data_IF_865734809121
#
_entry.id   IF_865734809121
#
_cell.length_a   1.000
_cell.length_b   1.000
_cell.length_c   1.000
_cell.angle_alpha   90.00
_cell.angle_beta   90.00
_cell.angle_gamma   90.00
#
_symmetry.space_group_name_H-M   'P 1'
#
loop_
_entity.id
_entity.type
_entity.pdbx_description
1 polymer ?
#
# COMPACT_ATOMS: atom_id res chain seq x y z
N UNK A 1 5.98 -3.57 1.07
CA UNK A 1 6.55 -2.01 2.48
C UNK A 1 5.38 -2.41 3.92
N UNK A 2 4.11 -2.33 4.28
CA UNK A 2 3.49 -2.81 5.03
C UNK A 2 4.38 -3.79 6.02
N UNK A 3 4.51 -5.12 5.53
CA UNK A 3 4.84 -6.18 6.18
C UNK A 3 6.35 -6.03 6.84
N UNK A 4 7.04 -5.35 5.43
CA UNK A 4 8.66 -5.16 6.28
C UNK A 4 8.92 -4.21 7.19
N UNK A 5 7.66 -2.78 7.48
CA UNK A 5 7.26 -1.68 8.23
C UNK A 5 7.02 -2.55 9.59
N UNK A 6 5.99 -3.52 9.41
CA UNK A 6 5.60 -3.91 10.36
C UNK A 6 5.97 -5.12 11.08
N UNK A 7 6.94 -5.68 10.19
CA UNK A 7 7.99 -6.77 11.20
C UNK A 7 9.66 -6.31 11.64
N UNK A 8 9.85 -5.32 11.22
CA UNK A 8 10.84 -3.96 11.62
C UNK A 8 10.09 -3.91 13.13
N UNK A 9 8.92 -3.14 12.99
CA UNK A 9 7.91 -2.77 14.21
C UNK A 9 7.89 -3.55 15.30
N UNK A 10 7.58 -4.91 15.00
CA UNK A 10 7.63 -5.94 15.94
C UNK A 10 8.71 -6.25 16.70
N UNK A 11 9.72 -6.65 15.92
CA UNK A 11 10.97 -6.77 16.55
C UNK A 11 11.26 -6.34 17.23
N UNK A 12 11.41 -4.54 16.81
CA UNK A 12 11.74 -3.68 17.67
C UNK A 12 11.03 -3.51 19.04
N UNK A 13 9.60 -3.95 18.86
CA UNK A 13 8.98 -3.91 20.01
C UNK A 13 9.13 -4.71 20.84
N UNK A 14 9.20 -6.19 20.32
CA UNK A 14 9.54 -7.37 21.22
C UNK A 14 11.13 -7.54 21.59
N UNK A 15 11.59 -6.56 21.24
CA UNK A 15 13.14 -6.80 21.99
C UNK A 15 14.06 -7.31 21.80
N UNK A 16 13.75 -8.02 20.52
CA UNK A 16 14.40 -9.25 19.92
C UNK A 16 15.61 -8.21 18.95
N UNK A 17 15.87 -6.94 18.40
CA UNK A 17 16.39 -6.01 18.49
C UNK A 17 16.38 -4.12 18.79
N UNK A 18 17.51 -3.60 18.91
CA UNK A 18 17.41 -2.07 19.06
C UNK A 18 16.54 -1.39 17.96
N UNK A 19 17.29 -1.48 16.83
CA UNK A 19 17.54 -1.06 15.40
C UNK A 19 17.18 -1.93 14.46
N UNK A 20 16.21 -2.20 13.18
CA UNK A 20 16.13 -2.45 11.71
C UNK A 20 15.44 -2.25 10.84
N UNK A 21 16.66 -2.45 9.80
CA UNK A 21 16.50 -1.48 8.78
C UNK A 21 14.92 -2.35 8.08
N UNK A 22 13.96 -2.21 7.51
CA UNK A 22 12.83 -2.10 6.61
C UNK A 22 13.69 -1.76 5.22
N UNK A 23 12.91 -2.59 4.49
CA UNK A 23 13.59 -2.36 2.87
C UNK A 23 12.79 -3.24 2.19
N UNK A 24 12.51 -2.44 0.99
CA UNK A 24 11.66 -2.53 0.01
C UNK A 24 11.63 -2.24 -1.22
N UNK A 25 11.33 -2.66 -2.74
CA UNK A 25 11.85 -2.26 -4.16
C UNK A 25 10.82 -3.23 -4.80
N UNK A 26 10.38 -2.33 -6.13
CA UNK A 26 9.89 -3.54 -7.17
C UNK A 26 10.56 -2.75 -8.32
N UNK A 27 10.86 -2.97 -9.39
CA UNK A 27 11.28 -3.04 -10.96
C UNK A 27 10.44 -4.08 -12.20
N UNK A 28 9.98 -2.01 -12.80
CA UNK A 28 9.36 -2.46 -13.64
C UNK A 28 9.38 -3.66 -14.58
N UNK A 29 10.76 -3.82 -15.36
CA UNK A 29 11.02 -5.03 -16.29
C UNK A 29 11.03 -5.95 -15.64
N UNK A 30 11.46 -6.62 -14.67
CA UNK A 30 10.84 -7.72 -13.40
C UNK A 30 9.03 -8.31 -13.37
N UNK A 31 8.55 -6.79 -12.95
CA UNK A 31 7.28 -7.62 -12.85
C UNK A 31 6.13 -7.55 -13.88
N UNK A 32 6.41 -6.34 -15.00
CA UNK A 32 5.75 -6.42 -16.11
C UNK A 32 5.65 -7.83 -16.95
N UNK A 33 7.43 -8.58 -17.35
CA UNK A 33 7.23 -9.58 -17.64
C UNK A 33 6.55 -11.02 -16.78
N UNK A 34 6.63 -10.89 -15.99
CA UNK A 34 6.00 -11.52 -14.79
C UNK A 34 4.18 -11.62 -15.12
N UNK A 35 3.94 -10.61 -14.83
CA UNK A 35 2.10 -10.56 -14.65
C UNK A 35 1.72 -10.12 -16.04
N UNK A 36 2.09 -9.67 -16.87
CA UNK A 36 1.37 -8.76 -18.46
C UNK A 36 2.80 -9.58 -19.51
N UNK A 37 2.59 -10.90 -19.39
CA UNK A 37 3.08 -11.67 -20.77
C UNK A 37 1.89 -11.47 -21.58
N UNK A 38 2.41 -11.58 -22.98
CA UNK A 38 3.98 -11.35 -23.23
C UNK A 38 3.89 -9.73 -23.55
N UNK A 39 5.14 -9.60 -23.20
CA UNK A 39 4.81 -7.73 -23.12
C UNK A 39 5.63 -7.29 -24.41
N UNK A 40 6.35 -8.34 -25.43
CA UNK A 40 6.98 -8.46 -26.56
C UNK A 40 5.52 -7.48 -27.30
N UNK A 41 4.76 -8.09 -27.39
CA UNK A 41 3.10 -7.51 -28.10
C UNK A 41 2.67 -6.62 -28.12
N UNK A 42 3.24 -5.82 -27.36
CA UNK A 42 3.12 -4.58 -27.17
C UNK A 42 1.12 -4.17 -26.70
N UNK A 43 0.60 -5.50 -26.56
CA UNK A 43 -0.95 -5.58 -26.42
C UNK A 43 -1.24 -4.07 -25.59
N UNK A 44 -2.67 -3.77 -26.50
CA UNK A 44 -3.28 -2.58 -25.29
C UNK A 44 -3.62 -3.32 -23.64
N UNK A 45 -3.12 -2.49 -22.12
CA UNK A 45 -3.76 -2.79 -21.13
C UNK A 45 -5.01 -1.91 -21.05
N UNK A 46 -6.64 -2.92 -20.34
CA UNK A 46 -7.41 -2.07 -20.00
C UNK A 46 -7.25 -1.16 -19.17
N UNK A 47 -7.84 0.13 -19.23
CA UNK A 47 -8.34 1.25 -17.98
C UNK A 47 -7.64 0.93 -16.82
N UNK A 48 -8.42 -0.42 -16.36
CA UNK A 48 -7.91 -0.45 -14.68
C UNK A 48 -6.29 -1.31 -14.39
N UNK A 49 -5.63 -1.54 -15.06
CA UNK A 49 -4.68 -1.86 -15.07
C UNK A 49 -3.31 -0.56 -14.51
N UNK A 50 -2.52 -0.98 -13.62
CA UNK A 50 -1.64 -0.06 -12.94
C UNK A 50 -0.39 -0.13 -13.52
N UNK A 51 0.07 0.82 -13.61
CA UNK A 51 1.96 0.71 -14.31
C UNK A 51 3.00 0.55 -12.91
N UNK A 52 3.97 -0.38 -12.88
CA UNK A 52 4.62 -0.89 -11.96
C UNK A 52 5.89 0.27 -12.15
N UNK A 53 5.79 0.35 -10.55
CA UNK A 53 6.95 1.68 -10.29
C UNK A 53 8.26 1.14 -9.83
N UNK A 54 9.40 1.33 -10.98
CA UNK A 54 10.76 0.54 -10.60
C UNK A 54 11.63 1.93 -9.41
N UNK A 55 11.12 1.27 -8.05
CA UNK A 55 11.71 2.03 -7.41
C UNK A 55 12.17 1.57 -6.10
N UNK A 56 12.63 1.98 -4.79
CA UNK A 56 13.27 1.43 -3.30
C UNK A 56 12.69 2.17 -2.35
N UNK A 57 13.04 2.25 -1.07
CA UNK A 57 12.72 2.82 0.13
C UNK A 57 13.53 1.87 1.39
N UNK A 58 14.28 2.51 2.48
CA UNK A 58 15.01 1.90 3.51
C UNK A 58 14.73 2.99 4.43
N UNK A 59 13.95 2.47 5.19
CA UNK A 59 13.33 2.74 6.75
C UNK A 59 14.12 2.10 7.82
N UNK A 60 14.80 3.15 8.50
CA UNK A 60 15.59 2.73 9.93
C UNK A 60 14.39 3.06 10.73
N UNK A 61 14.28 2.08 11.76
CA UNK A 61 12.89 1.72 12.76
C UNK A 61 14.06 1.11 14.10
N UNK A 62 14.01 2.62 15.46
CA UNK A 62 14.91 2.29 16.28
C UNK A 62 13.45 2.50 17.49
N UNK A 63 14.38 1.78 18.68
CA UNK A 63 13.72 1.72 19.73
C UNK A 63 13.90 3.25 20.53
N UNK A 64 12.71 3.92 21.17
CA UNK A 64 12.68 5.17 21.66
C UNK A 64 14.53 5.55 22.19
N UNK A 65 14.79 4.85 23.23
CA UNK A 65 16.27 4.95 24.05
C UNK A 65 17.28 4.32 23.09
N UNK A 66 17.04 4.03 21.24
CA UNK A 66 18.28 3.89 20.68
C UNK A 66 18.81 5.33 19.98
N UNK A 67 20.59 5.65 20.11
CA UNK A 67 20.58 6.98 19.78
C UNK A 67 20.26 7.48 18.40
N UNK A 68 19.68 6.64 17.63
CA UNK A 68 19.43 6.98 15.66
C UNK A 68 17.95 7.86 16.38
N UNK A 69 17.17 7.17 17.30
CA UNK A 69 16.14 8.07 17.51
C UNK A 69 15.79 9.28 17.82
N UNK A 70 16.96 9.75 18.32
CA UNK A 70 17.09 11.70 18.69
C UNK A 70 17.00 12.33 17.39
N UNK A 71 17.27 11.82 15.74
CA UNK A 71 16.51 12.47 15.10
C UNK A 71 15.86 12.15 14.01
N UNK A 72 14.78 11.32 15.00
CA UNK A 72 13.35 11.12 14.34
C UNK A 72 12.16 11.87 14.48
N UNK A 73 11.73 12.23 14.07
CA UNK A 73 10.43 13.49 14.10
C UNK A 73 9.24 12.72 14.00
N UNK A 74 8.84 11.66 13.82
CA UNK A 74 8.02 10.49 13.96
C UNK A 74 7.93 9.14 14.46
N UNK A 75 7.15 8.65 14.55
CA UNK A 75 6.77 7.67 15.28
C UNK A 75 5.80 6.70 14.59
N UNK A 76 5.99 5.08 14.45
CA UNK A 76 5.13 4.03 14.29
C UNK A 76 3.85 3.69 15.78
N UNK A 77 3.06 4.55 15.72
CA UNK A 77 2.39 4.08 17.01
C UNK A 77 1.54 3.18 17.32
N UNK A 78 1.45 2.26 16.36
CA UNK A 78 0.62 0.85 16.26
C UNK A 78 0.18 0.37 15.13
N UNK A 79 0.27 -1.00 14.82
CA UNK A 79 0.13 -1.71 13.65
C UNK A 79 -1.50 -2.67 13.89
N UNK A 80 -2.04 -2.37 13.04
CA UNK A 80 -3.34 -3.75 12.52
C UNK A 80 -2.84 -4.68 11.66
N UNK A 81 -2.88 -6.01 11.99
CA UNK A 81 -1.90 -6.80 11.10
C UNK A 81 -3.31 -7.03 10.33
N UNK A 82 -3.17 -7.20 9.00
CA UNK A 82 -4.87 -7.37 8.08
C UNK A 82 -4.62 -8.76 7.31
N UNK A 83 -5.79 -8.94 7.17
CA UNK A 83 -5.80 -10.65 6.40
C UNK A 83 -5.53 -10.73 5.02
N UNK A 84 -5.90 -12.33 4.73
CA UNK A 84 -6.08 -12.32 3.09
C UNK A 84 -7.25 -12.31 2.80
N UNK A 85 -8.08 -11.61 1.79
CA UNK A 85 -8.93 -11.60 1.94
C UNK A 85 -9.49 -11.97 0.17
N UNK A 86 -10.30 -13.29 -0.08
CA UNK A 86 -10.79 -13.46 -1.58
C UNK A 86 -12.11 -13.34 -2.03
N UNK A 87 -12.20 -12.40 -2.92
CA UNK A 87 -13.70 -12.22 -3.57
C UNK A 87 -13.61 -12.88 -4.99
N UNK A 88 -12.76 -14.13 -5.37
CA UNK A 88 -12.84 -14.41 -6.61
C UNK A 88 -12.20 -14.02 -7.89
N UNK A 89 -11.58 -12.81 -7.65
CA UNK A 89 -10.87 -12.01 -8.48
C UNK A 89 -10.48 -12.92 -9.44
N UNK A 90 -10.27 -12.75 -10.83
CA UNK A 90 -9.05 -13.76 -11.34
C UNK A 90 -8.54 -13.06 -12.81
N UNK A 91 -9.06 -11.58 -12.98
CA UNK A 91 -8.58 -10.85 -14.10
C UNK A 91 -7.14 -10.03 -13.03
N UNK A 92 -5.97 -10.61 -14.09
CA UNK A 92 -4.36 -10.18 -13.30
C UNK A 92 -4.40 -8.80 -13.57
N UNK A 93 -5.16 -8.03 -15.09
CA UNK A 93 -5.26 -6.79 -15.29
C UNK A 93 -6.16 -5.85 -14.61
N UNK A 94 -6.86 -6.84 -13.26
CA UNK A 94 -7.21 -5.78 -12.36
C UNK A 94 -7.43 -5.86 -10.79
N UNK A 95 -5.96 -5.69 -10.56
CA UNK A 95 -5.53 -5.80 -9.40
C UNK A 95 -6.32 -4.60 -8.22
N UNK A 96 -6.54 -3.52 -8.57
CA UNK A 96 -7.51 -2.79 -7.90
C UNK A 96 -8.50 -3.74 -7.00
N UNK A 97 -9.08 -4.44 -8.02
CA UNK A 97 -10.26 -4.89 -7.99
C UNK A 97 -10.22 -5.91 -6.38
N UNK A 98 -8.76 -7.16 -6.40
CA UNK A 98 -8.56 -7.91 -5.80
C UNK A 98 -7.96 -7.24 -4.49
N UNK A 99 -7.40 -6.08 -4.38
CA UNK A 99 -6.76 -5.39 -3.24
C UNK A 99 -7.88 -4.45 -2.57
N UNK A 100 -8.76 -4.39 -3.18
CA UNK A 100 -9.74 -2.87 -2.44
C UNK A 100 -10.44 -3.82 -1.36
N UNK A 101 -10.89 -5.23 -1.11
CA UNK A 101 -11.78 -5.64 -0.63
C UNK A 101 -10.76 -5.82 1.11
N UNK A 102 -9.36 -6.09 0.86
CA UNK A 102 -8.45 -6.72 2.26
C UNK A 102 -8.23 -5.21 2.55
N UNK A 103 -8.36 -4.18 1.56
CA UNK A 103 -8.29 -2.43 2.51
C UNK A 103 -8.92 -2.13 3.08
N UNK A 104 -10.41 -2.36 2.65
CA UNK A 104 -11.68 -1.97 3.30
C UNK A 104 -11.90 -2.90 4.78
N UNK A 105 -11.68 -4.06 4.89
CA UNK A 105 -11.64 -4.93 5.60
C UNK A 105 -10.72 -4.46 6.81
N UNK A 106 -9.49 -4.32 6.51
CA UNK A 106 -7.75 -3.74 7.44
C UNK A 106 -8.27 -2.47 8.02
N UNK A 107 -8.80 -1.27 7.20
CA UNK A 107 -9.18 -0.31 7.44
C UNK A 107 -10.07 -0.31 8.67
N UNK A 108 -11.60 -0.69 7.94
CA UNK A 108 -12.51 -1.11 9.08
C UNK A 108 -12.16 -1.96 10.72
N UNK A 109 -11.22 -2.74 10.61
CA UNK A 109 -10.64 -3.59 11.74
C UNK A 109 -9.86 -2.53 12.50
N UNK A 110 -8.85 -2.02 11.93
CA UNK A 110 -8.27 -0.62 12.44
C UNK A 110 -8.49 0.25 13.50
N UNK A 111 -10.18 0.13 12.83
CA UNK A 111 -10.76 1.78 13.49
C UNK A 111 -11.32 0.94 14.43
N UNK A 112 -11.90 -0.24 14.63
CA UNK A 112 -12.92 -0.77 15.69
C UNK A 112 -11.50 -1.01 16.55
N UNK A 113 -10.36 -1.63 16.03
CA UNK A 113 -9.16 -2.39 17.91
C UNK A 113 -8.85 -1.15 18.18
N UNK A 114 -8.60 0.27 17.55
CA UNK A 114 -7.78 1.58 17.77
C UNK A 114 -8.68 2.14 18.64
N UNK A 115 -10.37 1.89 18.85
CA UNK A 115 -11.25 3.24 19.02
C UNK A 115 -11.46 4.49 18.38
N UNK A 116 -10.78 4.16 17.32
CA UNK A 116 -10.79 5.42 16.53
C UNK A 116 -12.04 5.94 15.35
N UNK A 117 -11.80 7.51 14.99
CA UNK A 117 -12.71 7.49 13.74
C UNK A 117 -11.94 7.71 12.35
N UNK A 118 -12.33 8.16 11.45
CA UNK A 118 -11.54 8.77 10.24
C UNK A 118 -10.97 9.99 10.40
N UNK A 119 -11.87 10.96 11.31
CA UNK A 119 -11.35 12.11 11.24
C UNK A 119 -10.41 12.26 12.70
N UNK A 120 -9.73 11.12 13.28
CA UNK A 120 -8.48 11.24 13.95
C UNK A 120 -7.36 10.97 12.83
N UNK A 121 -7.14 11.23 12.00
CA UNK A 121 -6.27 10.78 10.80
C UNK A 121 -6.11 12.17 9.90
N UNK A 122 -5.13 12.89 9.50
CA UNK A 122 -5.23 13.61 8.67
C UNK A 122 -5.23 13.24 7.15
N UNK A 123 -4.63 12.27 6.83
CA UNK A 123 -4.85 10.91 5.47
C UNK A 123 -4.71 9.80 6.22
N UNK A 124 -5.77 9.09 5.46
CA UNK A 124 -5.51 7.79 4.91
C UNK A 124 -5.35 7.08 3.58
N UNK A 125 -3.69 6.38 3.81
CA UNK A 125 -3.01 6.44 2.21
C UNK A 125 -2.68 4.95 1.90
N UNK A 126 -3.74 4.48 0.85
CA UNK A 126 -3.24 3.34 0.32
C UNK A 126 -1.99 3.08 -0.56
N UNK A 127 -1.36 1.91 -0.53
CA UNK A 127 -0.47 1.88 -1.24
C UNK A 127 -0.56 1.91 -3.08
N UNK A 128 -1.55 1.10 -3.45
CA UNK A 128 -1.11 1.47 -5.04
C UNK A 128 -2.74 0.35 -5.47
N UNK A 129 -3.77 0.81 -5.14
CA UNK A 129 -5.12 0.43 -5.28
C UNK A 129 -5.44 1.21 -6.88
N UNK A 130 -4.75 2.21 -7.40
CA UNK A 130 -5.01 2.79 -8.29
C UNK A 130 -6.75 3.59 -7.90
N UNK A 131 -6.60 4.33 -8.86
CA UNK A 131 -8.40 4.73 -9.71
C UNK A 131 -8.92 4.05 -9.40
N UNK A 132 -9.34 2.95 -9.98
CA UNK A 132 -10.43 1.82 -9.95
C UNK A 132 -10.38 1.29 -8.65
N UNK A 133 -9.25 0.74 -7.97
CA UNK A 133 -9.52 0.14 -6.80
C UNK A 133 -10.09 1.14 -5.17
N UNK A 134 -9.23 2.13 -5.42
CA UNK A 134 -10.10 3.62 -4.61
C UNK A 134 -11.06 3.61 -5.07
N UNK A 135 -12.15 3.95 -5.95
CA UNK A 135 -13.16 3.84 -5.96
C UNK A 135 -14.18 2.65 -5.64
N UNK A 136 -13.51 1.57 -5.97
CA UNK A 136 -14.03 -0.26 -4.74
C UNK A 136 -13.94 -0.09 -3.44
N UNK A 137 -12.41 0.79 -2.65
CA UNK A 137 -12.91 0.57 -1.59
C UNK A 137 -13.64 1.83 -0.82
N UNK A 138 -14.16 2.84 -1.23
CA UNK A 138 -14.59 3.65 -1.14
C UNK A 138 -15.94 3.28 -1.24
N UNK A 139 -16.33 2.58 -1.82
CA UNK A 139 -17.90 2.00 -2.25
C UNK A 139 -18.01 1.12 -0.71
N UNK A 140 -17.49 0.38 -0.89
CA UNK A 140 -17.23 -0.89 0.56
C UNK A 140 -17.16 -0.49 1.68
N UNK A 141 -16.48 0.91 2.16
CA UNK A 141 -16.43 1.19 3.08
C UNK A 141 -18.01 2.05 3.54
N UNK A 142 -18.33 2.75 2.39
CA UNK A 142 -19.43 3.62 2.86
C UNK A 142 -20.31 2.53 2.86
N UNK A 143 -20.55 1.27 2.49
CA UNK A 143 -21.83 0.33 2.75
C UNK A 143 -21.43 0.15 4.59
N UNK A 144 -20.25 0.19 5.20
CA UNK A 144 -20.48 -0.25 6.05
C UNK A 144 -20.72 1.39 7.19
N UNK A 145 -20.83 2.63 6.60
CA UNK A 145 -20.99 3.42 7.05
C UNK A 145 -19.26 4.56 7.46
N UNK A 146 -18.78 3.76 6.68
CA UNK A 146 -17.18 4.87 6.65
C UNK A 146 -17.36 5.21 5.45
N UNK A 147 -17.21 6.68 5.46
CA UNK A 147 -16.70 8.18 5.10
C UNK A 147 -15.51 8.50 4.87
N UNK A 148 -14.54 8.01 3.91
CA UNK A 148 -13.18 8.63 3.74
C UNK A 148 -13.02 10.09 2.82
N UNK A 149 -14.12 10.17 1.91
CA UNK A 149 -13.78 11.60 1.56
C UNK A 149 -12.45 11.63 0.89
N UNK A 150 -12.13 13.01 1.26
CA UNK A 150 -10.76 13.28 0.66
C UNK A 150 -9.73 13.65 1.68
N UNK A 151 -10.04 12.78 2.94
CA UNK A 151 -8.71 12.47 3.31
C UNK A 151 -7.87 11.21 3.04
N UNK A 152 -8.84 10.38 1.88
CA UNK A 152 -8.26 8.94 1.41
C UNK A 152 -7.36 9.26 0.21
N UNK A 153 -5.92 9.13 0.15
CA UNK A 153 -5.11 9.20 -1.06
C UNK A 153 -4.55 7.40 -1.29
N UNK A 154 -3.64 7.70 -2.08
CA UNK A 154 -3.82 6.31 -2.78
C UNK A 154 -1.86 6.82 -3.43
N UNK A 155 -1.19 5.87 -2.91
CA UNK A 155 0.29 5.89 -3.94
C UNK A 155 0.62 5.82 -4.98
N UNK A 156 -0.21 4.87 -5.87
CA UNK A 156 -0.63 4.52 -6.98
C UNK A 156 -0.66 5.43 -7.91
N UNK A 157 -2.08 7.12 -7.49
CA UNK A 157 -2.23 8.00 -7.92
C UNK A 157 -1.37 8.92 -7.60
N UNK A 158 -0.46 8.94 -6.50
CA UNK A 158 0.34 10.18 -6.67
C UNK A 158 1.56 10.27 -6.82
N UNK A 159 2.10 8.77 -7.55
CA UNK A 159 3.25 8.64 -7.60
C UNK A 159 3.66 9.30 -9.37
N UNK A 160 2.65 8.98 -10.35
CA UNK A 160 2.46 9.28 -11.49
C UNK A 160 1.69 10.79 -12.01
N UNK A 161 1.57 11.60 -12.92
CA UNK A 161 1.06 12.28 -13.56
C UNK A 161 -0.04 11.82 -14.56
N UNK A 162 -1.63 11.88 -14.45
CA UNK A 162 -2.41 10.76 -14.75
C UNK A 162 -2.50 11.33 -16.65
N UNK A 163 -1.99 13.12 -16.58
CA UNK A 163 -2.61 13.85 -17.35
C UNK A 163 -1.14 13.58 -18.22
N UNK A 164 -0.34 13.29 -18.24
CA UNK A 164 1.22 13.59 -19.56
C UNK A 164 1.94 12.07 -19.39
N UNK A 165 1.41 10.94 -18.73
CA UNK A 165 1.96 10.06 -18.06
C UNK A 165 0.55 8.71 -18.62
N UNK A 166 0.62 7.95 -19.74
CA UNK A 166 0.41 6.75 -20.10
C UNK A 166 0.05 5.59 -18.47
N UNK A 167 -0.08 5.75 -17.65
CA UNK A 167 -0.19 4.49 -16.93
C UNK A 167 -1.63 4.18 -16.34
N UNK A 168 -2.53 4.55 -16.92
CA UNK A 168 -3.88 4.66 -16.43
C UNK A 168 -4.23 4.64 -15.21
N UNK A 169 -4.67 3.41 -14.58
CA UNK A 169 -5.38 3.32 -13.35
C UNK A 169 -4.37 3.37 -12.17
N UNK A 170 -2.83 4.28 -12.63
CA UNK A 170 -1.89 4.89 -11.25
C UNK A 170 -0.62 3.74 -11.37
N UNK A 171 0.07 3.90 -10.73
CA UNK A 171 1.34 3.11 -10.03
C UNK A 171 0.87 1.96 -9.20
N UNK A 172 1.81 0.99 -9.36
CA UNK A 172 1.81 -0.28 -8.42
C UNK A 172 3.12 -0.67 -7.91
N UNK A 173 3.34 -1.78 -7.23
CA UNK A 173 4.39 -2.38 -6.53
C UNK A 173 4.91 -2.18 -4.97
N UNK A 174 5.52 -2.64 -4.51
CA UNK A 174 5.64 -2.54 -3.57
C UNK A 174 6.52 -1.20 -3.09
N UNK A 175 7.53 -0.79 -4.17
CA UNK A 175 8.45 0.28 -4.74
C UNK A 175 7.61 1.35 -4.55
N UNK A 176 6.43 1.54 -5.16
CA UNK A 176 5.33 2.76 -5.19
C UNK A 176 4.91 3.27 -4.05
N UNK A 177 4.30 1.99 -3.13
CA UNK A 177 4.41 2.54 -1.53
C UNK A 177 5.25 2.92 -0.98
N UNK A 178 6.24 2.76 -1.08
CA UNK A 178 8.28 2.85 -0.31
C UNK A 178 8.65 4.31 -0.73
N UNK A 179 8.82 4.50 -2.45
CA UNK A 179 8.70 5.56 -2.38
C UNK A 179 7.99 6.89 -2.34
N UNK A 180 6.91 6.32 -2.15
CA UNK A 180 5.57 7.89 -1.50
C UNK A 180 5.64 8.17 -0.24
N UNK A 181 6.09 6.84 0.58
CA UNK A 181 6.67 6.91 1.96
C UNK A 181 7.99 7.90 2.10
N UNK A 182 8.45 7.44 1.59
CA UNK A 182 9.89 8.58 2.20
C UNK A 182 10.39 9.97 1.34
N UNK A 183 9.32 10.45 0.37
CA UNK A 183 9.47 11.36 -0.81
C UNK A 183 8.36 12.14 -0.19
N UNK A 184 7.19 12.03 0.20
CA UNK A 184 5.78 12.29 0.01
C UNK A 184 5.18 12.77 1.91
N UNK A 185 5.38 11.03 2.26
CA UNK A 185 4.50 11.21 3.39
C UNK A 185 4.75 11.47 4.60
N UNK A 186 6.45 11.44 4.92
CA UNK A 186 7.78 11.21 5.54
C UNK A 186 7.63 12.87 5.86
N UNK A 187 7.95 13.12 4.65
CA UNK A 187 8.45 15.15 4.56
C UNK A 187 7.39 15.80 5.46
N UNK A 188 5.78 15.47 5.59
CA UNK A 188 5.16 16.07 5.69
C UNK A 188 4.84 16.27 6.88
N UNK A 189 4.91 14.86 7.70
CA UNK A 189 4.84 14.55 8.82
C UNK A 189 5.87 15.35 9.83
N UNK A 190 6.97 14.89 9.00
CA UNK A 190 8.38 15.89 9.88
C UNK A 190 8.43 17.20 9.63
N UNK A 191 8.04 18.12 9.02
CA UNK A 191 7.20 19.47 9.06
C UNK A 191 6.22 19.72 10.09
N UNK A 192 5.41 18.62 9.90
CA UNK A 192 4.16 18.75 11.13
C UNK A 192 2.85 19.44 9.95
N UNK A 193 3.14 19.04 8.85
CA UNK A 193 1.56 19.31 8.25
C UNK A 193 0.94 18.20 7.97
N UNK A 194 1.23 17.32 8.58
CA UNK A 194 0.13 15.89 8.95
C UNK A 194 0.86 15.66 10.59
N UNK A 195 -0.23 15.37 11.38
CA UNK A 195 0.33 14.88 12.69
C UNK A 195 0.05 13.13 12.77
N UNK A 196 -1.13 12.38 12.26
CA UNK A 196 -1.45 11.60 12.02
C UNK A 196 -1.77 10.70 10.45
N UNK A 197 -1.40 9.52 10.32
CA UNK A 197 -1.36 9.22 9.38
C UNK A 197 -1.95 7.79 9.33
N UNK A 198 -2.34 7.32 8.67
CA UNK A 198 -2.88 5.49 8.40
C UNK A 198 -2.41 5.65 7.14
N UNK A 199 -1.42 4.77 6.95
CA UNK A 199 -0.56 3.85 6.19
C UNK A 199 -0.82 2.63 5.77
N UNK A 200 -1.29 2.19 4.67
CA UNK A 200 -2.09 0.88 4.65
C UNK A 200 -1.71 0.98 3.18
N UNK A 201 -0.26 0.35 3.21
CA UNK A 201 0.22 -0.60 1.62
C UNK A 201 -0.64 -1.77 1.45
N UNK A 202 -0.87 -2.03 -0.03
CA UNK A 202 -1.72 -2.90 -0.26
C UNK A 202 -1.02 -4.21 -1.32
N UNK A 203 -1.42 -5.65 -1.39
CA UNK A 203 -0.88 -6.03 -2.09
C UNK A 203 -1.94 -7.09 -2.84
N UNK A 204 -1.24 -8.24 -3.82
CA UNK A 204 -2.34 -8.74 -4.61
C UNK A 204 -1.65 -10.29 -4.71
N UNK A 205 -2.30 -11.27 -4.34
CA UNK A 205 -1.40 -12.46 -3.98
C UNK A 205 -1.60 -13.32 -5.48
N UNK A 206 -0.75 -13.03 -6.07
CA UNK A 206 -0.59 -14.01 -7.99
C UNK A 206 0.66 -14.34 -7.77
N UNK A 207 0.51 -15.68 -8.41
CA UNK A 207 1.47 -16.48 -8.66
C UNK A 207 1.49 -16.99 -10.07
N UNK A 208 2.24 -17.15 -10.81
CA UNK A 208 2.16 -18.05 -12.16
C UNK A 208 1.24 -19.12 -12.01
N UNK A 209 1.59 -20.06 -10.95
CA UNK A 209 1.10 -21.65 -10.82
C UNK A 209 -0.44 -21.09 -10.26
N UNK A 210 -1.15 -20.67 -9.64
CA UNK A 210 -2.51 -20.59 -9.25
C UNK A 210 -2.84 -19.79 -10.67
N UNK A 211 -2.49 -18.82 -11.15
CA UNK A 211 -3.17 -17.94 -12.04
C UNK A 211 -3.64 -19.00 -13.57
N UNK A 212 -2.72 -19.96 -13.54
CA UNK A 212 -2.31 -20.58 -14.34
C UNK A 212 -3.37 -21.46 -14.72
N UNK A 213 -3.76 -22.18 -12.76
CA UNK A 213 -4.64 -23.24 -12.71
C UNK A 213 -5.81 -22.71 -12.25
N UNK A 214 -6.44 -21.30 -13.23
CA UNK A 214 -7.28 -20.70 -12.70
C UNK A 214 -8.30 -20.51 -11.50
N UNK A 215 -7.43 -20.17 -10.59
CA UNK A 215 -7.17 -19.96 -9.07
C UNK A 215 -7.53 -18.33 -9.12
N UNK A 216 -8.41 -17.98 -8.03
CA UNK A 216 -8.44 -16.09 -7.55
C UNK A 216 -7.33 -15.52 -7.27
N UNK A 217 -7.68 -14.00 -7.62
CA UNK A 217 -6.20 -13.48 -7.01
C UNK A 217 -6.53 -12.82 -5.12
N UNK A 218 -5.99 -13.31 -3.89
CA UNK A 218 -6.72 -12.94 -3.22
C UNK A 218 -5.61 -11.13 -2.74
N UNK A 219 -6.63 -10.45 -2.07
CA UNK A 219 -6.23 -9.37 -1.44
C UNK A 219 -5.61 -9.11 -0.27
N UNK A 220 -4.14 -8.38 0.29
CA UNK A 220 -3.55 -8.42 1.49
C UNK A 220 -3.53 -6.75 1.58
N UNK A 221 -3.47 -5.98 2.87
CA UNK A 221 -3.52 -4.92 3.24
C UNK A 221 -3.15 -4.84 4.90
#
# INVERSE_FOLDING_TARGET
>A
CGESLGLASITVAGGAADCVMALTSSHFASAEKEFRFPLEYAGQRPLSTTWTVTGSGAFVIAAEEHPCSTQAHCCISGITTGKVVDYGIKDSMHMGAAMAPAAADTIRQHLIDTGRDVSDYDRIITGDLGSIGQTILKDLLSDCGILLGDLHEDCGMLIFDPDTQDTHAGGSGCGCAATTLAAYILPRLIRGEWKRVLFLPTGALLSKVSFNEGQSIPGIA
#
